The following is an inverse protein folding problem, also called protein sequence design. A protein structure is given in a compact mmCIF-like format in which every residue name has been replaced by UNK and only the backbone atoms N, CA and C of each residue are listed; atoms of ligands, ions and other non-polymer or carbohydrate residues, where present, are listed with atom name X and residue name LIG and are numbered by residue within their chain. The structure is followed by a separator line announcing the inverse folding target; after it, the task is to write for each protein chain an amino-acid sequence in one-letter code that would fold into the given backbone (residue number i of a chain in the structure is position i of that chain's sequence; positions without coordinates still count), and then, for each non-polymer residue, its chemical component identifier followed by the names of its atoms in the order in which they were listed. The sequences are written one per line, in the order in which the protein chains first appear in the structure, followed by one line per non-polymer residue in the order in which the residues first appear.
data_IF_312695055009
#
_entry.id   IF_312695055009
#
_cell.length_a   1.000
_cell.length_b   1.000
_cell.length_c   1.000
_cell.angle_alpha   90.00
_cell.angle_beta   90.00
_cell.angle_gamma   90.00
#
_symmetry.space_group_name_H-M   'P 1'
#
loop_
_entity.id
_entity.type
_entity.pdbx_description
1 polymer ?
#
# COMPACT_ATOMS: atom_id res chain seq x y z
N UNK A 1 5.50 10.64 -40.53
CA UNK A 1 5.12 9.39 -40.39
C UNK A 1 5.26 9.39 -38.44
N UNK A 2 3.79 9.63 -38.12
CA UNK A 2 4.00 9.47 -36.64
C UNK A 2 3.82 8.18 -35.60
N UNK A 3 4.97 8.43 -34.92
CA UNK A 3 5.74 7.28 -34.25
C UNK A 3 4.14 7.09 -33.07
N UNK A 4 4.24 5.62 -32.80
CA UNK A 4 2.98 5.27 -31.36
C UNK A 4 3.36 4.84 -30.38
N UNK A 5 3.90 5.42 -29.35
CA UNK A 5 4.31 4.44 -28.33
C UNK A 5 3.58 3.48 -27.61
N UNK A 6 3.95 2.08 -27.51
CA UNK A 6 2.69 1.54 -26.43
C UNK A 6 3.71 0.93 -25.20
N UNK A 7 3.21 1.40 -23.94
CA UNK A 7 4.22 0.72 -22.78
C UNK A 7 2.94 1.40 -21.47
N UNK A 8 3.00 0.37 -20.72
CA UNK A 8 2.64 1.04 -19.30
C UNK A 8 3.58 1.85 -18.59
N UNK A 9 3.05 2.89 -18.21
CA UNK A 9 3.09 3.60 -16.74
C UNK A 9 2.65 3.23 -15.67
N UNK A 10 3.55 3.81 -14.85
CA UNK A 10 3.91 2.87 -13.23
C UNK A 10 3.62 4.43 -12.67
N UNK A 11 2.85 5.03 -11.69
CA UNK A 11 2.74 5.84 -10.87
C UNK A 11 3.01 5.88 -9.52
N UNK A 12 3.70 6.61 -8.85
CA UNK A 12 3.75 6.45 -7.34
C UNK A 12 2.62 7.85 -6.94
N UNK A 13 1.94 6.82 -6.21
CA UNK A 13 0.88 7.98 -5.24
C UNK A 13 1.31 7.36 -3.85
N UNK A 14 1.79 9.29 -3.50
CA UNK A 14 2.16 9.56 -2.20
C UNK A 14 1.07 9.06 -1.32
N UNK A 15 1.43 8.69 0.04
CA UNK A 15 0.01 8.29 1.00
C UNK A 15 0.58 7.97 2.50
N UNK A 16 -0.58 7.63 3.39
CA UNK A 16 0.04 7.71 4.72
C UNK A 16 -0.51 6.50 5.40
N UNK A 17 0.32 5.83 6.04
CA UNK A 17 0.10 4.93 6.87
C UNK A 17 -0.44 5.20 8.51
N UNK A 18 -1.81 4.87 8.20
CA UNK A 18 -2.89 4.95 9.89
C UNK A 18 -2.52 3.81 10.84
N UNK A 19 -2.67 2.78 10.16
CA UNK A 19 -2.71 1.61 11.08
C UNK A 19 -2.51 -0.03 10.56
N UNK A 20 -1.08 -0.69 11.07
CA UNK A 20 -0.16 -1.54 10.58
C UNK A 20 -0.74 -3.24 11.62
N UNK A 21 -0.47 -4.26 10.60
CA UNK A 21 -0.90 -5.00 11.37
C UNK A 21 -0.05 -6.17 10.74
N UNK A 22 0.03 -7.77 11.43
CA UNK A 22 0.98 -8.99 10.12
C UNK A 22 0.14 -8.67 9.10
N UNK A 23 -0.95 -8.82 9.11
CA UNK A 23 -2.05 -8.85 8.01
C UNK A 23 -2.59 -8.06 7.13
N UNK A 24 -2.26 -7.05 7.22
CA UNK A 24 -2.68 -5.67 6.56
C UNK A 24 -2.55 -4.39 6.93
N UNK A 25 -2.81 -3.38 6.47
CA UNK A 25 -2.57 -1.95 6.67
C UNK A 25 -4.13 -1.33 6.41
N UNK A 26 -4.05 -0.20 6.91
CA UNK A 26 -4.63 1.18 6.76
C UNK A 26 -4.08 2.45 6.78
N UNK A 27 -4.20 2.64 5.63
CA UNK A 27 -3.97 3.85 4.14
C UNK A 27 -4.26 4.96 4.13
N UNK A 28 -4.36 6.27 4.39
CA UNK A 28 -4.49 7.46 3.75
C UNK A 28 -4.15 7.85 2.17
N UNK A 29 -4.75 7.31 1.19
CA UNK A 29 -4.38 7.87 -0.04
C UNK A 29 -5.42 9.14 -0.86
N UNK A 30 -4.55 9.99 -1.73
CA UNK A 30 -5.57 10.89 -2.78
C UNK A 30 -6.10 9.93 -3.65
N UNK A 31 -5.91 9.25 -4.00
CA UNK A 31 -6.88 8.19 -4.86
C UNK A 31 -7.42 7.30 -4.25
N UNK A 32 -8.57 7.25 -5.12
CA UNK A 32 -9.79 6.17 -5.04
C UNK A 32 -9.04 4.83 -5.34
N UNK A 33 -9.18 3.92 -4.88
CA UNK A 33 -8.69 2.33 -5.02
C UNK A 33 -9.99 1.49 -5.28
N UNK A 34 -10.44 0.36 -6.12
CA UNK A 34 -11.48 -0.19 -6.43
C UNK A 34 -11.05 -1.54 -5.59
N UNK A 35 -11.85 -1.97 -4.05
CA UNK A 35 -11.91 -3.07 -4.11
C UNK A 35 -12.16 -4.14 -4.46
N UNK A 36 -11.56 -5.42 -4.04
CA UNK A 36 -10.64 -6.47 -4.63
C UNK A 36 -9.50 -6.66 -5.30
N UNK A 37 -9.35 -4.97 -5.50
CA UNK A 37 -7.61 -4.79 -6.34
C UNK A 37 -6.56 -5.30 -5.60
N UNK A 38 -5.64 -5.92 -6.14
CA UNK A 38 -4.09 -6.03 -5.85
C UNK A 38 -3.21 -5.06 -6.42
N UNK A 39 -2.40 -4.53 -5.17
CA UNK A 39 -1.74 -3.59 -5.82
C UNK A 39 -0.53 -3.89 -4.54
N UNK A 40 0.77 -3.22 -5.24
CA UNK A 40 1.88 -3.32 -4.19
C UNK A 40 2.18 -2.22 -3.59
N UNK A 41 2.73 -2.55 -2.34
CA UNK A 41 3.04 -0.77 -1.55
C UNK A 41 3.92 -0.87 -1.15
N UNK A 42 4.66 0.27 -1.38
CA UNK A 42 6.36 0.54 -0.55
C UNK A 42 5.33 1.44 0.95
N UNK A 43 5.51 0.23 1.98
CA UNK A 43 5.60 0.84 3.38
C UNK A 43 7.14 1.41 4.22
N UNK A 44 6.86 2.69 4.36
CA UNK A 44 8.08 3.22 5.08
C UNK A 44 8.01 3.27 6.68
N UNK A 45 8.82 2.47 6.90
CA UNK A 45 8.75 1.81 8.96
C UNK A 45 10.44 2.25 9.42
N UNK A 46 10.01 3.51 9.98
CA UNK A 46 11.23 4.00 10.76
C UNK A 46 12.37 3.91 9.97
N UNK A 47 12.14 4.29 8.15
CA UNK A 47 13.27 4.88 7.75
C UNK A 47 13.49 3.33 6.52
N UNK A 48 13.30 2.24 6.97
CA UNK A 48 13.24 1.51 6.27
C UNK A 48 12.02 0.94 5.43
N UNK A 49 12.30 0.86 3.77
CA UNK A 49 10.84 0.00 3.22
C UNK A 49 10.36 -1.13 3.27
N UNK A 50 9.46 -1.49 3.47
CA UNK A 50 9.28 -2.95 3.41
C UNK A 50 8.11 -3.10 1.80
N UNK A 51 8.30 -4.09 1.70
CA UNK A 51 7.17 -4.20 -0.11
C UNK A 51 6.28 -5.36 0.37
N UNK A 52 5.01 -4.42 -0.10
CA UNK A 52 3.82 -5.79 0.30
C UNK A 52 2.83 -5.58 -0.84
N UNK A 53 2.28 -6.84 -1.09
CA UNK A 53 1.27 -6.91 -2.07
C UNK A 53 0.23 -7.29 -1.29
N UNK A 54 -0.57 -6.40 -1.64
CA UNK A 54 -2.38 -6.55 -0.62
C UNK A 54 -3.39 -6.06 -1.96
N UNK A 55 -4.43 -6.85 -1.27
CA UNK A 55 -5.71 -6.42 -1.74
C UNK A 55 -6.73 -5.56 -1.17
N UNK A 56 -7.16 -4.70 -1.94
CA UNK A 56 -7.91 -3.77 -1.10
C UNK A 56 -9.33 -4.64 -1.16
N UNK A 57 -9.56 -4.54 0.52
CA UNK A 57 -10.56 -4.64 1.28
C UNK A 57 -11.97 -3.87 1.66
N UNK A 58 -11.67 -2.32 1.96
CA UNK A 58 -12.80 -1.35 1.60
C UNK A 58 -11.70 0.01 0.88
N UNK A 59 -12.85 0.77 0.59
CA UNK A 59 -12.02 2.14 -0.06
C UNK A 59 -13.39 3.07 0.41
N UNK A 60 -13.10 4.28 1.38
CA UNK A 60 -14.20 5.22 1.89
C UNK A 60 -13.52 6.56 1.79
N UNK A 61 -14.64 7.36 1.17
CA UNK A 61 -14.03 9.11 1.26
C UNK A 61 -13.47 9.21 2.79
N UNK A 62 -12.48 10.31 2.92
CA UNK A 62 -11.78 10.50 4.70
C UNK A 62 -12.38 11.66 4.80
N UNK A 63 -12.79 11.80 6.45
CA UNK A 63 -13.45 13.00 6.65
C UNK A 63 -12.11 14.61 5.86
N UNK A 64 -11.64 14.19 5.95
CA UNK A 64 -9.97 15.71 5.34
C UNK A 64 -10.15 15.31 4.40
N UNK A 65 -11.17 14.60 2.85
CA UNK A 65 -10.52 14.64 1.91
C UNK A 65 -9.65 13.38 1.94
N UNK A 66 -9.54 12.86 0.46
CA UNK A 66 -8.97 11.55 -0.23
C UNK A 66 -9.68 10.80 0.48
N UNK A 67 -9.04 9.16 0.93
CA UNK A 67 -9.93 7.88 0.86
C UNK A 67 -9.20 7.18 2.13
N UNK A 68 -9.92 6.86 3.00
CA UNK A 68 -9.14 5.48 3.81
C UNK A 68 -9.25 4.05 3.43
N UNK A 69 -8.31 3.73 2.85
CA UNK A 69 -8.09 2.31 2.00
C UNK A 69 -7.56 1.32 3.33
N UNK A 70 -8.27 0.20 3.41
CA UNK A 70 -8.16 -0.84 4.26
C UNK A 70 -7.62 -2.26 3.36
N UNK A 71 -6.08 -2.42 3.75
CA UNK A 71 -5.54 -3.60 2.80
C UNK A 71 -5.34 -5.06 3.73
N UNK A 72 -5.77 -5.88 2.87
CA UNK A 72 -4.89 -7.24 2.96
C UNK A 72 -4.12 -7.69 2.83
N UNK A 73 -2.99 -8.19 3.26
CA UNK A 73 -1.53 -8.52 2.70
C UNK A 73 -1.94 -10.02 2.02
N UNK A 74 -2.04 -10.14 0.83
CA UNK A 74 -1.33 -11.48 0.40
C UNK A 74 -0.20 -12.29 -0.30
N UNK A 75 0.92 -11.09 -0.43
CA UNK A 75 2.18 -11.12 -0.50
C UNK A 75 2.95 -10.51 0.00
N UNK A 76 4.11 -11.08 1.04
CA UNK A 76 5.41 -10.08 1.56
C UNK A 76 6.67 -11.19 1.75
N UNK A 77 7.74 -10.23 1.07
CA UNK A 77 8.92 -10.88 0.69
C UNK A 77 9.21 -11.50 2.11
N UNK A 78 10.01 -12.61 2.58
CA UNK A 78 10.63 -13.24 3.75
C UNK A 78 11.25 -12.51 4.73
N UNK A 79 12.27 -11.65 3.94
CA UNK A 79 13.26 -10.17 4.60
C UNK A 79 11.86 -9.35 5.08
N UNK A 80 11.08 -8.97 3.87
CA UNK A 80 10.41 -7.81 4.74
C UNK A 80 9.36 -8.25 5.87
N UNK A 81 8.96 -9.42 5.65
CA UNK A 81 7.94 -10.18 6.51
C UNK A 81 8.90 -10.74 8.35
N UNK A 82 10.30 -10.63 7.98
CA UNK A 82 11.26 -10.48 9.38
C UNK A 82 10.93 -8.86 9.53
N UNK A 83 11.10 -8.33 8.65
CA UNK A 83 11.24 -6.42 9.35
C UNK A 83 9.83 -6.28 9.65
N UNK A 84 8.93 -6.42 9.09
CA UNK A 84 7.11 -5.95 9.57
C UNK A 84 7.20 -6.53 10.88
N UNK A 85 7.51 -8.02 11.44
CA UNK A 85 7.75 -8.45 12.27
C UNK A 85 8.22 -7.96 13.86
N UNK A 86 9.34 -7.35 13.01
CA UNK A 86 10.57 -6.93 14.12
C UNK A 86 9.78 -5.63 14.56
N UNK A 87 9.24 -4.56 13.48
CA UNK A 87 8.91 -3.14 13.61
C UNK A 87 7.14 -3.12 14.73
N UNK A 88 6.62 -4.07 14.40
CA UNK A 88 5.56 -4.46 15.23
C UNK A 88 5.98 -4.52 16.67
N UNK A 89 7.00 -5.46 17.20
CA UNK A 89 7.30 -5.78 18.33
C UNK A 89 8.03 -4.96 19.22
N UNK A 90 8.38 -3.83 18.16
CA UNK A 90 9.04 -2.27 18.96
C UNK A 90 8.15 -1.68 19.74
N UNK A 91 7.17 -1.37 19.13
CA UNK A 91 5.63 -0.28 19.42
C UNK A 91 4.70 -0.65 20.40
#
# INVERSE_FOLDING_TARGET
MKSRLRGTARAEVPGRLLDLSLGGALLHLQAELAEGEIHDFALDLDGETVSVQAEVRRCRPAPRGGYEVGVEFVGVDPRDQRRLKAYLKAR
#
